data_IF_121397530023
#
_entry.id   IF_121397530023
#
_cell.length_a   1.000
_cell.length_b   1.000
_cell.length_c   1.000
_cell.angle_alpha   90.00
_cell.angle_beta   90.00
_cell.angle_gamma   90.00
#
_symmetry.space_group_name_H-M   'P 1'
#
loop_
_entity.id
_entity.type
_entity.pdbx_description
1 polymer ?
#
# COMPACT_ATOMS: atom_id res chain seq x y z
N UNK A 1 3.04 -26.49 -7.76
CA UNK A 1 3.63 -25.13 -7.09
C UNK A 1 3.37 -23.85 -7.93
N UNK A 2 2.34 -23.02 -7.25
CA UNK A 2 1.73 -21.69 -8.27
C UNK A 2 3.42 -20.58 -7.73
N UNK A 3 4.14 -20.44 -8.74
CA UNK A 3 5.51 -19.32 -8.36
C UNK A 3 4.84 -18.43 -7.32
N UNK A 4 5.35 -18.97 -6.11
CA UNK A 4 5.08 -17.94 -4.97
C UNK A 4 6.00 -16.57 -4.96
N UNK A 5 6.62 -16.79 -5.75
CA UNK A 5 7.53 -15.40 -6.15
C UNK A 5 6.73 -14.34 -6.71
N UNK A 6 5.96 -15.11 -7.70
CA UNK A 6 5.44 -14.13 -8.47
C UNK A 6 4.27 -13.27 -8.36
N UNK A 7 3.80 -14.54 -7.07
CA UNK A 7 2.30 -14.01 -6.47
C UNK A 7 2.68 -12.65 -5.52
N UNK A 8 4.09 -12.71 -5.29
CA UNK A 8 4.65 -11.19 -4.43
C UNK A 8 4.96 -10.12 -4.35
N UNK A 9 5.56 -10.83 -6.29
CA UNK A 9 5.52 -9.69 -7.43
C UNK A 9 4.65 -8.46 -7.62
N UNK A 10 3.75 -9.39 -7.80
CA UNK A 10 1.82 -8.97 -8.23
C UNK A 10 1.25 -8.32 -7.41
N UNK A 11 1.77 -8.40 -5.63
CA UNK A 11 1.11 -7.94 -4.67
C UNK A 11 2.13 -6.78 -4.74
N UNK A 12 3.20 -6.89 -4.36
CA UNK A 12 4.34 -5.19 -4.63
C UNK A 12 4.09 -4.48 -5.22
N UNK A 13 3.57 -4.95 -6.86
CA UNK A 13 3.65 -3.87 -8.16
C UNK A 13 2.20 -3.24 -7.59
N UNK A 14 1.10 -3.86 -7.17
CA UNK A 14 -0.36 -3.54 -7.14
C UNK A 14 -0.03 -2.26 -6.50
N UNK A 15 0.08 -2.59 -4.42
CA UNK A 15 1.08 -1.72 -3.88
C UNK A 15 1.53 -0.38 -4.37
N UNK A 16 2.77 -1.08 -5.14
CA UNK A 16 3.63 0.17 -5.03
C UNK A 16 2.99 1.05 -6.33
N UNK A 17 1.99 1.17 -7.55
CA UNK A 17 0.81 1.91 -8.63
C UNK A 17 -0.15 2.42 -7.18
N UNK A 18 -0.65 1.84 -6.42
CA UNK A 18 -1.46 2.10 -5.33
C UNK A 18 -0.90 3.59 -4.76
N UNK A 19 0.15 3.30 -3.81
CA UNK A 19 0.92 4.45 -3.17
C UNK A 19 1.17 5.66 -4.33
N UNK A 20 1.92 4.91 -5.19
CA UNK A 20 2.35 5.82 -6.58
C UNK A 20 1.48 6.98 -6.97
N UNK A 21 0.32 6.66 -6.68
CA UNK A 21 -0.99 7.11 -7.08
C UNK A 21 -1.41 8.24 -6.03
N UNK A 22 -1.79 7.68 -4.85
CA UNK A 22 -1.47 8.48 -3.59
C UNK A 22 -1.04 9.45 -3.71
N UNK A 23 0.26 9.57 -3.48
CA UNK A 23 1.60 10.24 -3.70
C UNK A 23 1.76 11.46 -5.09
N UNK A 24 1.17 10.96 -5.68
CA UNK A 24 0.63 12.08 -6.87
C UNK A 24 -0.28 12.85 -6.59
N UNK A 25 -1.58 12.27 -6.43
CA UNK A 25 -2.63 12.88 -5.78
C UNK A 25 -2.08 14.06 -4.47
N UNK A 26 -1.30 13.78 -3.81
CA UNK A 26 -0.66 14.36 -2.31
C UNK A 26 -0.11 15.59 -3.04
N UNK A 27 0.79 15.56 -3.90
CA UNK A 27 2.02 16.72 -4.51
C UNK A 27 1.20 17.19 -5.33
N UNK A 28 -0.04 17.01 -6.14
CA UNK A 28 -1.07 17.95 -6.57
C UNK A 28 -1.74 18.76 -5.98
N UNK A 29 -1.88 18.10 -4.86
CA UNK A 29 -2.63 19.01 -3.85
C UNK A 29 -1.74 19.98 -3.06
N UNK A 30 -0.56 19.80 -2.95
CA UNK A 30 0.23 20.94 -2.50
C UNK A 30 0.82 22.43 -3.52
N UNK A 31 0.49 22.04 -4.97
CA UNK A 31 0.59 22.90 -5.51
C UNK A 31 -0.58 23.43 -5.74
N UNK A 32 -1.25 23.78 -5.27
CA UNK A 32 -2.87 24.34 -4.77
C UNK A 32 -2.76 25.64 -4.07
N UNK A 33 -2.83 26.94 -4.88
CA UNK A 33 -2.07 28.35 -4.20
C UNK A 33 -3.57 28.33 -3.29
N UNK A 34 -3.57 28.98 -2.52
CA UNK A 34 -4.44 29.68 -1.27
C UNK A 34 -4.84 28.92 -0.31
N UNK A 35 -4.31 27.59 -0.26
CA UNK A 35 -4.33 26.32 0.81
C UNK A 35 -3.92 26.41 2.36
N UNK A 36 -4.67 26.06 2.91
CA UNK A 36 -4.36 26.64 4.61
C UNK A 36 -3.36 25.92 4.86
N UNK A 37 -2.46 25.86 5.53
CA UNK A 37 -1.24 24.74 6.26
C UNK A 37 -2.18 24.03 7.32
N UNK A 38 -3.03 23.99 7.84
CA UNK A 38 -3.34 23.25 8.35
C UNK A 38 -4.16 21.74 7.69
N UNK A 39 -5.11 22.36 6.38
CA UNK A 39 -5.30 21.46 5.44
C UNK A 39 -3.88 20.35 5.05
N UNK A 40 -2.93 20.90 4.84
CA UNK A 40 -1.77 20.61 4.58
C UNK A 40 -1.35 19.34 5.66
N UNK A 41 -1.30 19.82 6.61
CA UNK A 41 -0.85 18.68 7.41
C UNK A 41 -2.05 17.58 7.68
N UNK A 42 -3.52 17.90 7.65
CA UNK A 42 -4.12 16.56 7.53
C UNK A 42 -4.15 16.07 6.72
N UNK A 43 -3.63 16.29 5.14
CA UNK A 43 -3.68 15.82 3.66
C UNK A 43 -2.58 14.48 4.09
N UNK A 44 -1.19 15.22 5.02
CA UNK A 44 0.20 14.30 4.99
C UNK A 44 -0.56 13.15 6.01
N UNK A 45 -1.25 13.61 7.06
CA UNK A 45 -1.33 12.46 8.40
C UNK A 45 -2.31 11.42 7.81
N UNK A 46 -2.96 11.67 6.66
CA UNK A 46 -3.86 10.31 5.68
C UNK A 46 -2.89 10.00 5.20
N UNK A 47 -1.73 10.53 4.52
CA UNK A 47 -1.07 9.96 3.60
C UNK A 47 -0.15 9.44 4.38
N UNK A 48 0.12 9.26 5.29
CA UNK A 48 1.03 8.61 5.80
C UNK A 48 0.34 7.34 6.71
N UNK A 49 -1.04 7.80 7.19
CA UNK A 49 -1.48 6.39 7.83
C UNK A 49 -1.72 5.54 6.41
N UNK A 50 -2.26 5.92 5.32
CA UNK A 50 -2.32 5.11 4.28
C UNK A 50 -1.12 4.30 3.67
N UNK A 51 0.31 5.02 4.22
CA UNK A 51 1.17 4.26 3.50
C UNK A 51 1.64 3.17 4.63
N UNK A 52 1.63 3.52 6.13
CA UNK A 52 1.14 2.53 7.12
C UNK A 52 0.50 1.44 6.84
N UNK A 53 -0.59 1.46 6.68
CA UNK A 53 -1.55 0.65 6.42
C UNK A 53 -1.46 -0.32 5.43
N UNK A 54 -0.55 0.14 3.92
CA UNK A 54 -0.30 -0.91 2.95
C UNK A 54 1.09 -1.46 3.28
N UNK A 55 1.88 -1.00 3.82
CA UNK A 55 2.92 -1.75 4.85
C UNK A 55 2.85 -2.73 5.65
N UNK A 56 1.83 -2.42 6.45
CA UNK A 56 1.38 -3.52 7.39
C UNK A 56 0.82 -4.86 6.45
N UNK A 57 -0.09 -4.56 6.01
CA UNK A 57 -0.65 -5.30 4.78
C UNK A 57 0.45 -6.25 4.01
N UNK A 58 1.51 -5.75 3.32
CA UNK A 58 2.36 -6.34 2.89
C UNK A 58 3.18 -6.96 3.13
N UNK A 59 3.91 -6.60 4.89
CA UNK A 59 4.06 -7.51 5.76
C UNK A 59 3.60 -8.66 6.00
N UNK A 60 2.21 -8.60 6.67
CA UNK A 60 1.58 -9.93 7.00
C UNK A 60 1.30 -10.51 5.77
N UNK A 61 1.02 -10.27 4.18
CA UNK A 61 1.16 -11.14 3.11
C UNK A 61 2.53 -11.86 3.08
N UNK A 62 3.46 -11.04 3.15
CA UNK A 62 4.60 -12.08 2.95
C UNK A 62 4.90 -12.83 4.17
N UNK A 63 4.52 -12.89 5.62
CA UNK A 63 4.35 -13.65 6.51
C UNK A 63 3.63 -15.09 6.02
N UNK A 64 2.20 -14.76 5.78
CA UNK A 64 1.40 -15.92 5.47
C UNK A 64 1.71 -16.39 4.37
N UNK A 65 2.59 -16.17 3.30
CA UNK A 65 3.20 -17.00 2.42
C UNK A 65 4.28 -17.76 2.89
N UNK A 66 5.05 -16.92 3.75
CA UNK A 66 6.29 -17.71 4.14
C UNK A 66 6.02 -18.79 5.18
N UNK A 67 5.17 -18.86 5.81
CA UNK A 67 4.21 -19.53 7.09
C UNK A 67 3.45 -20.89 6.37
N UNK A 68 3.30 -20.56 5.19
CA UNK A 68 2.38 -21.81 3.93
C UNK A 68 1.22 -21.88 4.55
N UNK A 69 0.96 -20.97 5.34
CA UNK A 69 -0.81 -20.82 5.59
C UNK A 69 -1.37 -20.03 4.16
N UNK A 70 -1.05 -20.16 3.07
CA UNK A 70 -1.60 -19.95 1.38
C UNK A 70 -1.83 -21.20 1.29
N UNK A 71 -1.50 -22.02 1.83
CA UNK A 71 -1.72 -23.48 1.15
C UNK A 71 -3.31 -24.14 1.74
N UNK A 72 -3.97 -23.01 2.60
CA UNK A 72 -5.15 -23.26 2.96
C UNK A 72 -6.44 -23.31 2.35
N UNK A 73 -6.22 -22.31 1.88
CA UNK A 73 -7.40 -21.68 0.84
C UNK A 73 -7.53 -21.95 -0.26
N UNK A 74 -7.29 -23.44 -0.65
CA UNK A 74 -7.70 -24.69 -2.08
C UNK A 74 -8.71 -25.74 -0.99
N UNK A 75 -8.89 -25.61 0.15
CA UNK A 75 -9.79 -26.37 0.75
C UNK A 75 -11.21 -26.17 0.74
N UNK A 76 -11.58 -25.06 0.21
CA UNK A 76 -13.06 -24.39 0.42
C UNK A 76 -13.67 -24.39 -1.27
#
# INVERSE_FOLDING_TARGET
MKNKIGSILVAVVIIGIVIGTILAYFVGFTFIPGLPLGARIIAALICAGFVYGVLHILIERIREIQKGEDDDLSNY
#
